data_IF_976757511947
#
_entry.id   IF_976757511947
#
_cell.length_a   1.000
_cell.length_b   1.000
_cell.length_c   1.000
_cell.angle_alpha   90.00
_cell.angle_beta   90.00
_cell.angle_gamma   90.00
#
_symmetry.space_group_name_H-M   'P 1'
#
loop_
_entity.id
_entity.type
_entity.pdbx_description
1 polymer ?
#
# COMPACT_ATOMS: atom_id res chain seq x y z
N UNK A 1 -14.89 9.65 2.43
CA UNK A 1 -13.27 9.60 3.09
C UNK A 1 -12.77 8.94 1.81
N UNK A 2 -11.74 8.83 1.69
CA UNK A 2 -10.25 8.10 0.65
C UNK A 2 -9.84 7.19 1.62
N UNK A 3 -9.79 5.83 1.23
CA UNK A 3 -8.50 4.81 1.22
C UNK A 3 -7.94 4.88 0.55
N UNK A 4 -6.30 4.99 0.82
CA UNK A 4 -5.07 5.24 0.48
C UNK A 4 -4.59 3.77 0.53
N UNK A 5 -4.15 3.26 -0.28
CA UNK A 5 -3.73 1.80 -0.90
C UNK A 5 -2.22 1.58 -1.01
N UNK A 6 -1.17 1.23 -0.16
CA UNK A 6 0.56 1.69 -0.19
C UNK A 6 0.50 -0.20 -0.68
N UNK A 7 1.12 -0.24 -1.45
CA UNK A 7 2.10 -1.23 -1.88
C UNK A 7 3.75 -0.96 -1.78
N UNK A 8 4.11 -2.07 -0.96
CA UNK A 8 5.42 -2.41 -0.51
C UNK A 8 6.25 -4.23 -0.56
N UNK A 9 7.21 -4.05 -0.85
CA UNK A 9 8.13 -5.27 -0.43
C UNK A 9 8.33 -5.93 0.95
N UNK A 10 7.40 -6.88 1.48
CA UNK A 10 7.79 -7.51 3.06
C UNK A 10 8.99 -8.43 2.92
N UNK A 11 9.43 -8.34 1.76
CA UNK A 11 10.84 -9.39 1.68
C UNK A 11 11.85 -7.78 2.62
N UNK A 12 11.86 -6.66 1.99
CA UNK A 12 12.55 -5.42 2.14
C UNK A 12 12.57 -5.17 3.77
N UNK A 13 13.30 -5.67 4.65
CA UNK A 13 13.30 -5.00 5.82
C UNK A 13 13.36 -3.49 6.25
N UNK A 14 13.59 -2.67 5.58
CA UNK A 14 13.81 -1.16 5.20
C UNK A 14 12.08 -0.57 5.08
N UNK A 15 11.38 -1.18 4.15
CA UNK A 15 10.37 -0.79 3.79
C UNK A 15 9.14 -1.47 4.76
N UNK A 16 9.12 -2.29 5.58
CA UNK A 16 8.58 -2.88 6.75
C UNK A 16 9.06 -2.17 7.72
N UNK A 17 9.71 -1.50 7.97
CA UNK A 17 10.04 -0.58 9.23
C UNK A 17 9.69 0.62 8.62
N UNK A 18 9.88 1.33 7.45
CA UNK A 18 8.51 2.10 7.18
C UNK A 18 7.35 2.16 7.16
N UNK A 19 6.98 1.00 6.65
CA UNK A 19 5.69 0.56 6.30
C UNK A 19 5.14 0.92 8.42
N UNK A 20 5.54 -0.14 9.08
CA UNK A 20 5.22 -0.08 10.25
C UNK A 20 5.44 1.29 11.15
N UNK A 21 5.96 2.30 10.54
CA UNK A 21 5.84 3.80 11.21
C UNK A 21 4.73 4.92 10.31
N UNK A 22 4.47 4.33 9.42
CA UNK A 22 3.43 4.79 8.67
C UNK A 22 2.13 4.61 9.26
N UNK A 23 1.80 3.28 9.48
CA UNK A 23 0.76 2.64 10.10
C UNK A 23 0.42 2.84 11.88
N UNK A 24 1.92 3.74 12.11
CA UNK A 24 1.61 4.31 13.84
C UNK A 24 0.96 5.25 13.25
N UNK A 25 1.05 6.32 12.29
CA UNK A 25 1.00 7.46 12.42
C UNK A 25 -0.41 7.66 11.41
N UNK A 26 -0.94 6.46 10.80
CA UNK A 26 -2.15 6.55 10.67
C UNK A 26 -3.45 6.20 11.50
N UNK A 27 -3.84 7.21 12.53
CA UNK A 27 -4.73 7.74 13.17
C UNK A 27 -6.05 7.33 12.92
N UNK A 28 -6.37 7.75 11.67
CA UNK A 28 -7.87 7.29 10.83
C UNK A 28 -7.99 6.20 10.42
N UNK A 29 -6.98 5.42 9.85
CA UNK A 29 -7.07 4.18 9.82
C UNK A 29 -7.09 4.17 8.04
N UNK A 30 -6.79 5.21 7.69
CA UNK A 30 -7.39 5.22 6.07
C UNK A 30 -6.16 4.89 4.79
N UNK A 31 -5.11 4.17 6.08
CA UNK A 31 -4.34 3.47 4.94
C UNK A 31 -4.18 2.00 5.40
N UNK A 32 -4.55 1.29 3.32
CA UNK A 32 -4.34 -0.23 3.90
C UNK A 32 -2.90 -0.54 3.20
N UNK A 33 -2.17 -1.15 3.49
CA UNK A 33 -1.11 -1.72 3.54
C UNK A 33 -0.91 -3.37 2.69
N UNK A 34 -0.33 -3.36 1.61
CA UNK A 34 -0.35 -4.60 0.65
C UNK A 34 0.66 -4.72 0.41
N UNK A 35 1.01 -6.32 0.88
CA UNK A 35 2.71 -6.69 0.49
C UNK A 35 2.45 -7.49 -1.07
N UNK A 36 3.24 -7.36 -1.78
CA UNK A 36 3.51 -7.52 -3.28
C UNK A 36 3.89 -9.01 -3.29
N UNK A 37 4.17 -9.35 -2.32
CA UNK A 37 4.66 -11.11 -2.19
C UNK A 37 3.20 -11.85 -1.61
N UNK A 38 2.24 -11.16 -0.97
CA UNK A 38 0.95 -11.75 -0.53
C UNK A 38 -0.16 -11.75 -1.53
N UNK A 39 -1.30 -12.84 -1.00
CA UNK A 39 -2.29 -13.25 -2.09
C UNK A 39 -2.99 -11.90 -2.25
N UNK A 40 -3.58 -10.91 -1.35
CA UNK A 40 -4.04 -9.78 -1.51
C UNK A 40 -3.58 -8.54 -2.50
N UNK A 41 -2.34 -8.96 -3.01
CA UNK A 41 -1.94 -7.97 -4.21
C UNK A 41 -2.46 -8.32 -5.54
N UNK A 42 -2.83 -10.07 -5.86
CA UNK A 42 -3.65 -10.29 -7.16
C UNK A 42 -4.84 -9.51 -7.39
N UNK A 43 -5.37 -9.24 -6.11
CA UNK A 43 -6.41 -7.82 -6.87
C UNK A 43 -6.31 -6.61 -7.48
N UNK A 44 -4.78 -6.74 -7.40
CA UNK A 44 -4.46 -5.12 -8.11
C UNK A 44 -3.73 -5.52 -9.07
N UNK A 45 -4.24 -6.00 -10.51
CA UNK A 45 -3.49 -6.45 -11.64
C UNK A 45 -3.12 -5.61 -12.75
N UNK A 46 -3.31 -4.17 -12.20
CA UNK A 46 -3.54 -2.98 -12.71
C UNK A 46 -2.00 -2.69 -12.26
N UNK A 47 -1.38 -2.69 -10.86
CA UNK A 47 -0.13 -2.83 -10.11
C UNK A 47 1.20 -3.65 -10.82
N UNK A 48 2.26 -3.11 -11.43
CA UNK A 48 3.10 -3.61 -11.65
C UNK A 48 3.70 -4.04 -10.04
N UNK A 49 4.06 -4.91 -9.26
CA UNK A 49 4.77 -5.40 -8.57
C UNK A 49 6.56 -5.05 -8.64
N UNK A 50 7.10 -5.12 -9.46
CA UNK A 50 8.42 -4.39 -9.60
C UNK A 50 8.36 -3.07 -9.67
N UNK A 51 7.44 -1.97 -9.83
CA UNK A 51 7.68 -0.88 -10.09
C UNK A 51 7.16 -0.60 -8.56
N UNK A 52 6.43 -1.01 -8.03
CA UNK A 52 6.30 -0.96 -6.51
C UNK A 52 7.26 -1.31 -5.82
N UNK A 53 7.93 -2.23 -5.98
CA UNK A 53 9.67 -2.55 -4.94
C UNK A 53 10.39 -1.48 -5.24
N UNK A 54 10.91 -1.12 -6.45
CA UNK A 54 11.47 0.19 -6.67
C UNK A 54 10.82 1.50 -6.16
N UNK A 55 9.68 1.98 -6.03
CA UNK A 55 9.19 3.08 -5.51
C UNK A 55 8.15 2.97 -4.99
N UNK A 56 7.43 4.00 -3.99
CA UNK A 56 7.12 3.73 -3.07
C UNK A 56 5.05 4.25 -4.04
N UNK A 57 4.85 2.99 -4.50
CA UNK A 57 3.46 3.47 -5.52
C UNK A 57 2.13 3.75 -4.06
N UNK A 58 1.77 4.53 -4.49
CA UNK A 58 0.29 4.93 -3.75
C UNK A 58 -0.60 4.92 -4.49
N UNK A 59 -1.76 3.96 -4.47
CA UNK A 59 -3.36 4.28 -5.25
C UNK A 59 -4.32 4.80 -4.27
N UNK A 60 -5.33 6.04 -4.77
CA UNK A 60 -6.30 6.78 -4.06
C UNK A 60 -7.28 6.16 -4.31
N UNK A 61 -8.78 5.77 -3.86
CA UNK A 61 -9.85 5.43 -4.57
C UNK A 61 -10.49 6.65 -3.85
N UNK A 62 -11.43 7.14 -5.04
CA UNK A 62 -12.05 8.77 -5.35
C UNK A 62 -13.10 7.73 -5.08
N UNK A 63 -14.29 8.18 -4.21
CA UNK A 63 -15.52 7.94 -3.76
C UNK A 63 -15.94 8.68 -4.69
N UNK A 64 -16.77 8.38 -5.59
CA UNK A 64 -17.71 9.82 -6.17
C UNK A 64 -19.00 9.94 -5.26
N UNK A 65 -19.07 10.31 -4.76
CA UNK A 65 -20.63 10.66 -3.73
C UNK A 65 -21.64 10.80 -5.17
N UNK A 66 -22.95 9.94 -4.97
CA UNK A 66 -24.03 10.02 -5.59
C UNK A 66 -24.64 10.59 -4.69
#
# INVERSE_FOLDING_TARGET
>A
MGQFTIFYDGTCPLCVKEMTALRKQDEDSQLLLVDIHEQQFLDYPYIDGKEASAMLHAWMKTVSCC
#
